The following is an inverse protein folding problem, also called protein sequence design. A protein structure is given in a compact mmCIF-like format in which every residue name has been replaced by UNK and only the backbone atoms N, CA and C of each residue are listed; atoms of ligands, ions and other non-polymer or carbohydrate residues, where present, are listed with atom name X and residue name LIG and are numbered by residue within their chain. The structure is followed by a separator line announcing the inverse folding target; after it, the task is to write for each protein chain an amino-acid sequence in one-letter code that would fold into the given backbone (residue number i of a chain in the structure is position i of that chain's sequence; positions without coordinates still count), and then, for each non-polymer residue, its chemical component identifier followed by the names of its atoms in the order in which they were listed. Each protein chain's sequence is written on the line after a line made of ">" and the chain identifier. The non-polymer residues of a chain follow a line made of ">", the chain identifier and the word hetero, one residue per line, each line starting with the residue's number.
data_IF_095028177730
#
_entry.id   IF_095028177730
#
_cell.length_a   1.000
_cell.length_b   1.000
_cell.length_c   1.000
_cell.angle_alpha   90.00
_cell.angle_beta   90.00
_cell.angle_gamma   90.00
#
_symmetry.space_group_name_H-M   'P 1'
#
loop_
_entity.id
_entity.type
_entity.pdbx_description
1 polymer ?
#
# COMPACT_ATOMS: atom_id res chain seq x y z
N UNK A 1 -38.40 18.04 41.72
CA UNK A 1 -38.46 18.89 40.64
C UNK A 1 -37.49 18.72 39.65
N UNK A 2 -37.81 18.36 38.64
CA UNK A 2 -36.94 17.68 37.34
C UNK A 2 -36.51 19.27 37.34
N UNK A 3 -35.09 19.64 37.21
CA UNK A 3 -35.07 20.94 36.83
C UNK A 3 -35.06 21.23 35.02
N UNK A 4 -35.75 22.53 35.39
CA UNK A 4 -36.58 23.10 33.59
C UNK A 4 -35.17 22.94 32.92
N UNK A 5 -34.67 22.81 31.92
CA UNK A 5 -33.60 22.56 31.02
C UNK A 5 -33.33 23.77 30.29
N UNK A 6 -32.57 25.02 30.58
CA UNK A 6 -32.65 26.33 30.24
C UNK A 6 -33.07 26.56 28.38
N UNK A 7 -33.83 27.51 27.90
CA UNK A 7 -34.07 27.54 26.45
C UNK A 7 -32.77 28.41 25.82
N UNK A 8 -32.46 26.88 24.83
CA UNK A 8 -31.89 27.56 23.89
C UNK A 8 -31.87 28.67 23.35
N UNK A 9 -30.59 29.55 23.31
CA UNK A 9 -31.39 31.24 22.99
C UNK A 9 -30.62 30.95 21.32
N UNK A 10 -31.11 32.08 20.45
CA UNK A 10 -30.28 31.60 19.53
C UNK A 10 -28.85 31.78 18.78
N UNK A 11 -28.12 32.43 19.61
CA UNK A 11 -26.58 32.64 19.60
C UNK A 11 -26.05 31.53 20.30
N UNK A 12 -26.58 31.00 20.91
CA UNK A 12 -26.18 29.37 21.70
C UNK A 12 -26.65 28.72 21.08
N UNK A 13 -27.24 28.53 19.89
CA UNK A 13 -27.79 27.67 18.93
C UNK A 13 -26.27 27.57 18.17
N UNK A 14 -26.10 28.80 17.83
CA UNK A 14 -25.16 29.29 16.79
C UNK A 14 -23.43 28.76 16.79
N UNK A 15 -22.81 29.49 18.19
CA UNK A 15 -21.92 29.26 19.15
C UNK A 15 -21.47 27.66 19.48
N UNK A 16 -20.02 27.41 19.69
CA UNK A 16 -20.00 26.42 20.04
C UNK A 16 -19.67 25.20 19.28
N UNK A 17 -19.18 23.96 19.48
CA UNK A 17 -18.65 22.82 19.26
C UNK A 17 -19.92 22.74 18.30
N UNK A 18 -20.89 22.25 18.68
CA UNK A 18 -22.40 21.57 18.78
C UNK A 18 -22.98 23.10 18.30
N UNK A 19 -22.73 24.20 17.49
CA UNK A 19 -23.14 25.37 16.82
C UNK A 19 -23.46 24.80 15.59
N UNK A 20 -24.09 25.66 14.90
CA UNK A 20 -24.74 25.55 13.47
C UNK A 20 -23.37 25.90 12.77
N UNK A 21 -22.34 26.92 12.72
CA UNK A 21 -21.11 26.86 12.16
C UNK A 21 -20.60 25.80 11.85
N UNK A 22 -20.30 25.19 13.14
CA UNK A 22 -18.96 23.63 12.89
C UNK A 22 -19.67 22.58 12.61
N UNK A 23 -21.00 22.33 13.40
CA UNK A 23 -21.63 20.46 12.97
C UNK A 23 -22.67 21.00 11.67
N UNK A 24 -22.75 21.85 11.40
CA UNK A 24 -23.62 21.57 10.53
C UNK A 24 -23.07 22.68 8.49
N UNK A 25 -22.24 23.38 8.96
CA UNK A 25 -21.62 24.30 7.79
C UNK A 25 -19.51 23.42 7.41
N UNK A 26 -19.57 23.72 8.57
CA UNK A 26 -17.91 23.53 8.41
C UNK A 26 -17.73 22.09 8.45
N UNK A 27 -17.85 21.31 9.23
CA UNK A 27 -18.35 19.65 9.26
C UNK A 27 -19.48 19.13 9.38
N UNK A 28 -20.09 18.24 8.54
CA UNK A 28 -21.83 17.83 8.40
C UNK A 28 -21.54 15.84 8.42
N UNK A 29 -22.58 15.52 8.58
CA UNK A 29 -22.78 14.15 7.96
C UNK A 29 -22.67 14.27 6.73
N UNK A 30 -22.06 12.95 5.83
CA UNK A 30 -22.38 12.73 4.42
C UNK A 30 -22.50 11.41 4.01
N UNK A 31 -23.51 11.08 2.81
CA UNK A 31 -23.93 10.10 1.61
C UNK A 31 -22.72 9.27 2.03
N UNK A 32 -22.87 7.86 1.45
CA UNK A 32 -22.63 7.70 0.39
C UNK A 32 -20.47 6.92 1.49
N UNK A 33 -20.61 6.83 2.54
CA UNK A 33 -19.58 6.06 3.48
C UNK A 33 -19.63 5.17 3.89
N UNK A 34 -18.89 4.23 4.06
CA UNK A 34 -18.42 3.37 5.01
C UNK A 34 -17.55 3.57 5.92
N UNK A 35 -17.66 2.64 7.26
CA UNK A 35 -16.62 2.85 7.88
C UNK A 35 -16.49 1.72 8.60
N UNK A 36 -15.28 0.52 8.71
CA UNK A 36 -15.18 -0.77 9.60
C UNK A 36 -13.65 -0.68 9.81
N UNK A 37 -13.43 -1.94 10.98
CA UNK A 37 -11.82 -2.06 11.13
C UNK A 37 -11.26 -2.60 9.94
N UNK A 38 -10.05 -2.17 10.06
CA UNK A 38 -8.45 -2.63 9.35
C UNK A 38 -8.11 -4.04 9.50
N UNK A 39 -7.38 -4.56 8.16
CA UNK A 39 -6.27 -5.35 7.98
C UNK A 39 -5.62 -5.68 7.07
N UNK A 40 -3.89 -6.49 7.53
CA UNK A 40 -2.97 -6.00 6.99
C UNK A 40 -3.59 -6.78 5.27
N UNK A 41 -2.96 -6.41 4.27
CA UNK A 41 -2.87 -7.45 3.28
C UNK A 41 -1.81 -6.92 1.69
N UNK A 42 -0.59 -7.36 1.71
CA UNK A 42 0.51 -7.44 1.37
C UNK A 42 0.37 -7.75 0.21
N UNK A 43 -0.44 -8.65 -0.30
CA UNK A 43 -0.88 -8.92 -1.63
C UNK A 43 -1.93 -7.69 -2.96
N UNK A 44 -2.13 -7.14 -2.08
CA UNK A 44 -2.86 -5.73 -2.60
C UNK A 44 -1.45 -4.83 -3.11
N UNK A 45 -2.01 -3.91 -4.16
CA UNK A 45 -1.20 -3.19 -4.82
C UNK A 45 -1.48 -2.11 -3.30
N UNK A 46 -0.26 -1.22 -3.44
CA UNK A 46 -0.11 0.31 -2.70
C UNK A 46 -1.79 1.45 -2.94
N UNK A 47 -1.59 1.03 -4.39
CA UNK A 47 -2.81 2.17 -4.78
C UNK A 47 -4.36 1.08 -4.23
N UNK A 48 -4.68 -0.06 -3.66
CA UNK A 48 -5.58 -0.58 -4.02
C UNK A 48 -5.68 -1.30 -2.39
N UNK A 49 -7.31 -0.72 -2.26
CA UNK A 49 -7.70 -1.22 -0.94
C UNK A 49 -9.03 -1.97 -1.21
N UNK A 50 -8.58 -3.21 -0.02
CA UNK A 50 -9.73 -4.40 -0.29
C UNK A 50 -10.52 -3.82 0.69
N UNK A 51 -11.94 -3.60 -0.23
CA UNK A 51 -13.69 -3.46 -0.10
C UNK A 51 -14.47 -4.91 0.56
N UNK A 52 -15.07 -5.27 1.83
CA UNK A 52 -15.84 -5.94 2.10
C UNK A 52 -17.07 -5.88 0.63
N UNK A 53 -17.68 -7.02 0.49
CA UNK A 53 -18.73 -7.55 -0.75
C UNK A 53 -20.00 -6.91 -0.06
N UNK A 54 -19.96 -6.82 0.95
CA UNK A 54 -21.63 -6.65 1.86
C UNK A 54 -21.18 -4.87 1.72
N UNK A 55 -20.28 -4.39 2.10
CA UNK A 55 -20.06 -2.80 2.40
C UNK A 55 -20.48 -2.28 0.31
N UNK A 56 -19.39 -3.30 -0.54
CA UNK A 56 -20.03 -3.09 -1.88
C UNK A 56 -21.35 -2.97 -2.41
N UNK A 57 -21.92 -3.95 -1.90
CA UNK A 57 -23.65 -4.00 -2.37
C UNK A 57 -24.30 -3.17 -1.14
N UNK A 58 -24.14 -2.07 -0.26
CA UNK A 58 -25.05 -0.87 -0.11
C UNK A 58 -24.65 0.69 -0.55
N UNK A 59 -23.02 0.83 -1.16
CA UNK A 59 -22.45 1.55 -1.69
C UNK A 59 -22.65 1.74 -3.35
N UNK A 60 -23.30 2.88 -3.82
CA UNK A 60 -23.29 2.85 -5.10
C UNK A 60 -22.92 3.66 -5.75
N UNK A 61 -22.41 3.68 -7.39
CA UNK A 61 -21.80 4.60 -8.04
C UNK A 61 -23.11 5.17 -9.18
N UNK A 62 -23.26 6.28 -9.53
CA UNK A 62 -23.88 6.51 -10.21
C UNK A 62 -23.38 6.47 -11.97
N UNK A 63 -23.56 5.68 -12.53
CA UNK A 63 -23.34 5.81 -13.99
C UNK A 63 -23.61 5.95 -15.21
N UNK A 64 -23.67 7.00 -15.85
CA UNK A 64 -24.26 7.22 -17.01
C UNK A 64 -24.14 5.71 -17.87
N UNK A 65 -25.22 5.67 -18.57
CA UNK A 65 -25.58 5.14 -19.38
C UNK A 65 -24.73 5.48 -20.89
N UNK A 66 -23.72 5.04 -21.43
CA UNK A 66 -23.27 5.20 -22.90
C UNK A 66 -23.55 3.55 -23.48
N UNK A 67 -22.91 4.13 -25.28
CA UNK A 67 -22.52 3.02 -26.00
C UNK A 67 -21.70 2.25 -25.70
N UNK A 68 -21.00 2.09 -24.64
CA UNK A 68 -19.98 1.43 -24.60
C UNK A 68 -20.42 0.54 -23.15
N UNK A 69 -20.42 1.13 -22.12
CA UNK A 69 -21.18 0.77 -21.18
C UNK A 69 -22.74 -0.16 -21.13
N UNK A 70 -23.27 0.14 -21.98
CA UNK A 70 -25.02 -0.35 -21.78
C UNK A 70 -24.98 -1.49 -22.07
N UNK A 71 -24.18 -2.41 -22.26
CA UNK A 71 -24.24 -3.73 -22.12
C UNK A 71 -23.79 -4.06 -20.51
N UNK A 72 -22.87 -4.11 -19.74
CA UNK A 72 -22.49 -3.90 -18.62
C UNK A 72 -23.79 -3.89 -17.43
N UNK A 73 -23.73 -2.51 -17.91
CA UNK A 73 -25.38 -1.46 -17.49
C UNK A 73 -26.32 -2.44 -17.45
N UNK A 74 -27.12 -3.23 -18.23
CA UNK A 74 -28.16 -3.92 -18.58
C UNK A 74 -27.68 -5.31 -17.88
N UNK A 75 -26.48 -5.78 -17.52
CA UNK A 75 -26.51 -7.09 -17.02
C UNK A 75 -26.65 -6.58 -15.62
N UNK A 76 -25.79 -5.33 -14.76
CA UNK A 76 -26.24 -5.19 -13.69
C UNK A 76 -27.47 -4.80 -12.97
N UNK A 77 -28.30 -4.48 -14.46
CA UNK A 77 -29.91 -3.92 -13.99
C UNK A 77 -30.77 -5.60 -13.77
N UNK A 78 -30.41 -6.32 -14.76
CA UNK A 78 -31.04 -7.59 -14.47
C UNK A 78 -31.02 -8.16 -13.56
N UNK A 79 -29.84 -8.51 -12.81
CA UNK A 79 -29.30 -9.25 -11.96
C UNK A 79 -29.57 -8.25 -10.13
N UNK A 80 -30.37 -6.68 -11.02
CA UNK A 80 -31.24 -6.00 -9.60
C UNK A 80 -30.23 -6.38 -8.11
N UNK A 81 -30.82 -6.08 -7.26
CA UNK A 81 -30.65 -5.79 -5.65
C UNK A 81 -29.64 -6.88 -5.20
N UNK A 82 -30.60 -8.09 -5.58
CA UNK A 82 -30.16 -9.65 -4.98
C UNK A 82 -28.59 -10.34 -5.17
N UNK A 83 -27.92 -9.74 -6.25
CA UNK A 83 -26.66 -10.77 -7.30
C UNK A 83 -25.86 -9.72 -7.43
N UNK A 84 -24.71 -9.82 -7.01
CA UNK A 84 -23.37 -8.89 -7.09
C UNK A 84 -22.66 -9.66 -8.19
N UNK A 85 -22.03 -9.00 -9.31
CA UNK A 85 -22.35 -7.23 -9.53
C UNK A 85 -23.73 -7.06 -10.07
N UNK A 86 -24.64 -6.13 -9.00
CA UNK A 86 -26.02 -5.64 -9.76
C UNK A 86 -25.70 -3.83 -9.15
N UNK A 87 -27.17 -3.70 -9.41
CA UNK A 87 -27.45 -2.38 -9.24
C UNK A 87 -29.01 -2.27 -8.45
N UNK A 88 -29.19 -0.71 -7.40
CA UNK A 88 -30.35 -0.35 -6.59
C UNK A 88 -31.07 0.15 -7.52
N UNK A 89 -30.97 0.92 -7.88
CA UNK A 89 -32.11 2.20 -8.99
C UNK A 89 -31.23 2.39 -10.63
N UNK A 90 -32.39 3.22 -11.11
CA UNK A 90 -32.24 2.96 -12.74
C UNK A 90 -33.10 4.97 -12.94
N UNK A 91 -32.12 6.27 -12.94
CA UNK A 91 -32.58 7.53 -12.69
C UNK A 91 -32.91 7.94 -14.20
N UNK A 92 -34.04 7.85 -14.61
CA UNK A 92 -34.36 8.29 -16.13
C UNK A 92 -33.60 10.13 -15.99
N UNK A 93 -33.46 10.88 -17.77
CA UNK A 93 -33.37 11.66 -18.30
C UNK A 93 -34.39 12.96 -17.78
N UNK A 94 -35.87 12.60 -17.73
CA UNK A 94 -36.88 13.46 -16.70
C UNK A 94 -37.02 13.21 -15.84
N UNK A 95 -35.81 12.94 -14.57
CA UNK A 95 -35.78 13.18 -13.41
C UNK A 95 -36.15 11.92 -12.43
N UNK A 96 -37.21 10.77 -13.13
CA UNK A 96 -37.80 9.85 -12.50
C UNK A 96 -36.60 8.57 -12.19
N UNK A 97 -36.69 8.51 -11.22
CA UNK A 97 -35.84 7.21 -10.03
C UNK A 97 -36.98 5.53 -10.09
N UNK A 98 -36.48 4.61 -10.43
CA UNK A 98 -37.09 3.35 -10.37
C UNK A 98 -36.30 2.41 -9.67
N UNK A 99 -36.60 2.13 -8.53
CA UNK A 99 -35.96 1.18 -7.49
C UNK A 99 -35.91 -0.25 -8.51
N UNK A 100 -34.90 -0.85 -8.47
CA UNK A 100 -35.05 -2.29 -9.06
C UNK A 100 -35.39 -3.22 -8.05
N UNK A 101 -36.63 -3.75 -8.00
CA UNK A 101 -37.48 -4.69 -7.54
C UNK A 101 -38.07 -5.76 -7.97
N UNK A 102 -38.39 -6.88 -7.71
CA UNK A 102 -38.63 -8.06 -8.02
C UNK A 102 -38.32 -7.92 -10.10
N UNK A 103 -39.50 -8.79 -10.61
CA UNK A 103 -39.76 -8.77 -11.72
C UNK A 103 -39.45 -7.73 -12.48
N UNK A 104 -39.66 -6.51 -12.52
CA UNK A 104 -39.61 -4.94 -13.00
C UNK A 104 -38.39 -5.02 -13.53
N UNK A 105 -37.24 -5.47 -13.27
CA UNK A 105 -35.91 -5.35 -13.14
C UNK A 105 -35.24 -5.52 -14.59
N UNK A 106 -36.28 -7.02 -15.34
CA UNK A 106 -36.33 -7.59 -16.71
C UNK A 106 -36.74 -6.30 -17.92
N UNK A 107 -37.82 -6.01 -16.84
CA UNK A 107 -38.15 -4.78 -18.31
C UNK A 107 -37.87 -3.46 -18.64
N UNK A 108 -37.34 -3.15 -16.77
CA UNK A 108 -36.14 -1.66 -17.04
C UNK A 108 -34.67 -2.08 -17.75
N UNK A 109 -34.23 -3.32 -17.92
CA UNK A 109 -32.88 -3.47 -18.45
C UNK A 109 -33.01 -3.70 -20.15
N UNK A 110 -34.27 -4.45 -20.52
CA UNK A 110 -34.45 -4.30 -22.02
C UNK A 110 -34.87 -2.86 -22.07
N UNK A 111 -36.02 -1.73 -21.82
CA UNK A 111 -36.17 -0.78 -21.81
C UNK A 111 -34.97 0.56 -21.84
N UNK A 112 -33.82 0.12 -21.52
CA UNK A 112 -32.35 0.56 -21.00
C UNK A 112 -31.89 1.71 -22.34
N UNK A 113 -32.08 2.90 -21.88
CA UNK A 113 -31.41 3.52 -23.24
C UNK A 113 -30.32 4.71 -22.61
N UNK A 114 -29.58 5.07 -23.64
CA UNK A 114 -28.59 5.95 -23.21
C UNK A 114 -28.91 7.28 -22.72
N UNK A 115 -28.12 7.77 -21.85
CA UNK A 115 -28.25 9.30 -21.04
C UNK A 115 -29.23 8.73 -19.61
N UNK A 116 -29.79 7.66 -19.82
CA UNK A 116 -29.96 7.22 -18.57
C UNK A 116 -29.27 7.02 -17.25
N UNK A 117 -29.13 7.25 -16.05
CA UNK A 117 -28.18 6.92 -14.80
C UNK A 117 -28.57 5.80 -14.35
N UNK A 118 -27.72 4.72 -14.19
CA UNK A 118 -27.51 3.37 -12.61
C UNK A 118 -26.82 3.39 -11.95
N UNK A 119 -27.58 3.69 -10.92
CA UNK A 119 -26.81 3.24 -9.34
C UNK A 119 -26.54 1.84 -9.01
N UNK A 120 -24.90 1.49 -9.87
CA UNK A 120 -24.81 0.13 -9.49
C UNK A 120 -24.10 0.48 -8.52
N UNK A 121 -23.64 -0.87 -7.95
CA UNK A 121 -23.23 -1.21 -7.08
C UNK A 121 -21.48 -1.19 -7.01
N UNK A 122 -20.45 -1.17 -5.96
CA UNK A 122 -19.61 -0.87 -6.14
C UNK A 122 -18.60 -1.79 -6.73
N UNK A 123 -17.84 -1.74 -7.64
CA UNK A 123 -17.17 -2.76 -8.10
C UNK A 123 -14.88 -2.50 -8.24
N UNK A 124 -14.81 -3.61 -8.47
CA UNK A 124 -13.03 -3.46 -8.76
C UNK A 124 -12.39 -2.18 -9.50
N UNK A 125 -11.82 -1.38 -8.92
CA UNK A 125 -11.03 -0.32 -9.77
C UNK A 125 -11.98 1.01 -9.68
N UNK A 126 -13.15 0.97 -8.89
CA UNK A 126 -13.91 2.03 -8.50
C UNK A 126 -12.83 2.99 -7.78
N UNK A 127 -12.87 4.08 -7.96
CA UNK A 127 -12.23 5.13 -6.87
C UNK A 127 -12.70 5.56 -5.38
N UNK A 128 -11.90 5.47 -4.38
CA UNK A 128 -12.45 5.75 -2.96
C UNK A 128 -11.79 6.39 -2.37
N UNK A 129 -12.17 7.49 -1.85
CA UNK A 129 -11.25 8.21 -0.67
C UNK A 129 -11.36 7.65 0.92
N UNK A 130 -10.21 7.46 1.13
CA UNK A 130 -10.06 6.48 2.01
C UNK A 130 -9.27 7.43 3.42
N UNK A 131 -9.50 7.72 4.70
CA UNK A 131 -9.10 8.80 5.54
C UNK A 131 -8.78 8.03 7.27
N UNK A 132 -7.97 8.20 7.90
CA UNK A 132 -8.36 7.60 9.28
C UNK A 132 -8.35 9.33 10.12
N UNK A 133 -9.16 8.96 11.02
CA UNK A 133 -9.50 9.95 11.77
C UNK A 133 -9.25 9.81 13.35
N UNK A 134 -8.12 10.57 14.11
CA UNK A 134 -7.84 12.41 13.16
C UNK A 134 -7.00 12.06 12.46
N UNK A 135 -7.51 13.44 11.18
CA UNK A 135 -6.77 13.45 10.43
C UNK A 135 -5.74 14.39 10.53
N UNK A 136 -4.18 14.12 10.84
CA UNK A 136 -3.69 15.35 11.29
C UNK A 136 -2.65 16.22 9.87
N UNK A 137 -2.63 15.59 9.45
CA UNK A 137 -2.13 16.79 7.99
C UNK A 137 -3.22 15.71 6.47
N UNK A 138 -2.17 16.21 5.71
CA UNK A 138 -2.96 16.32 4.11
C UNK A 138 -3.10 14.66 3.92
N UNK A 139 -2.24 13.92 4.26
CA UNK A 139 -1.69 12.63 3.71
C UNK A 139 -2.53 11.66 4.45
N UNK A 140 -3.57 12.37 5.42
CA UNK A 140 -4.15 11.59 6.07
C UNK A 140 -5.64 10.89 5.18
N UNK A 141 -6.08 11.30 3.74
CA UNK A 141 -6.94 10.83 2.98
C UNK A 141 -6.52 11.09 1.95
N UNK A 142 -6.62 9.96 1.56
CA UNK A 142 -5.97 9.68 -0.14
C UNK A 142 -7.23 8.89 -1.13
N UNK A 143 -6.96 8.66 -2.14
CA UNK A 143 -8.07 8.14 -3.10
C UNK A 143 -7.17 6.58 -3.39
N UNK A 144 -7.64 5.71 -3.25
CA UNK A 144 -7.30 4.47 -3.52
C UNK A 144 -8.56 3.63 -4.64
N UNK A 145 -8.24 2.32 -5.06
CA UNK A 145 -8.96 1.87 -6.24
C UNK A 145 -9.43 0.57 -5.20
N UNK A 146 -11.16 0.61 -4.92
CA UNK A 146 -11.14 -0.49 -5.05
C UNK A 146 -11.10 -1.98 -5.46
N UNK A 147 -10.85 -3.04 -4.31
CA UNK A 147 -11.01 -3.94 -4.86
C UNK A 147 -11.96 -5.26 -3.89
N UNK A 148 -12.81 -5.56 -4.43
CA UNK A 148 -13.98 -6.01 -3.53
C UNK A 148 -13.29 -7.97 -2.92
N UNK A 149 -13.67 -7.75 -1.70
CA UNK A 149 -13.06 -9.19 -1.26
C UNK A 149 -14.46 -9.69 0.06
N UNK A 150 -14.48 -11.15 0.14
CA UNK A 150 -15.22 -11.97 0.56
C UNK A 150 -15.58 -11.49 2.06
N UNK A 151 -14.39 -10.54 2.62
CA UNK A 151 -14.26 -10.61 4.05
C UNK A 151 -15.20 -9.16 4.69
N UNK A 152 -14.94 -9.13 5.75
CA UNK A 152 -15.74 -8.05 6.05
C UNK A 152 -14.84 -6.75 6.91
N UNK A 153 -13.95 -6.68 7.09
CA UNK A 153 -12.65 -5.50 7.05
C UNK A 153 -12.48 -4.79 6.11
N UNK A 154 -11.37 -3.56 6.04
CA UNK A 154 -11.02 -2.81 5.10
C UNK A 154 -9.28 -3.38 4.72
N UNK A 155 -8.58 -3.93 4.11
CA UNK A 155 -7.65 -4.42 3.78
C UNK A 155 -6.87 -3.36 2.96
N UNK A 156 -5.43 -3.02 3.21
CA UNK A 156 -4.42 -2.48 2.26
C UNK A 156 -2.87 -2.49 2.57
N UNK A 157 -2.63 -2.11 1.65
CA UNK A 157 -0.74 -2.44 1.87
C UNK A 157 -0.26 -1.97 3.21
N UNK A 158 0.82 -2.71 3.79
CA UNK A 158 1.20 -1.68 5.17
C UNK A 158 2.13 -1.15 4.91
N UNK A 159 2.85 -0.95 3.67
CA UNK A 159 3.67 0.47 3.23
C UNK A 159 2.89 1.83 3.39
N UNK A 160 1.76 2.01 3.40
CA UNK A 160 0.62 2.94 3.32
C UNK A 160 0.17 3.13 4.78
N UNK A 161 0.46 2.60 5.56
CA UNK A 161 0.46 2.85 7.03
C UNK A 161 0.84 3.99 7.71
N UNK A 162 2.36 4.49 7.02
CA UNK A 162 2.83 5.53 7.86
C UNK A 162 1.93 6.84 7.72
N UNK A 163 1.52 7.26 6.37
CA UNK A 163 0.71 8.24 6.41
C UNK A 163 -0.90 8.23 7.36
N UNK A 164 -1.46 6.76 7.58
CA UNK A 164 -2.43 7.06 8.28
C UNK A 164 -2.17 7.28 9.69
N UNK A 165 -0.78 6.60 10.10
CA UNK A 165 -0.49 7.18 11.34
C UNK A 165 -1.16 5.74 11.91
N UNK A 166 -1.12 4.48 11.00
CA UNK A 166 -2.36 3.56 11.65
C UNK A 166 -1.76 2.13 11.89
N UNK A 167 -1.78 1.29 13.12
CA UNK A 167 -1.86 0.02 13.09
C UNK A 167 -2.78 -1.13 13.26
N UNK A 168 -2.62 -2.09 13.14
CA UNK A 168 -3.36 -3.03 12.65
C UNK A 168 -4.50 -3.95 14.18
N UNK A 169 -4.37 -2.94 15.30
CA UNK A 169 -4.38 -3.76 16.86
C UNK A 169 -6.09 -3.51 17.24
N UNK A 170 -6.85 -3.05 15.44
CA UNK A 170 -8.31 -2.93 15.99
C UNK A 170 -8.62 -1.67 15.61
N UNK A 171 -7.94 -0.32 15.18
CA UNK A 171 -8.52 0.54 14.25
C UNK A 171 -9.48 0.83 13.44
N UNK A 172 -9.63 1.66 13.17
CA UNK A 172 -11.40 1.92 12.48
C UNK A 172 -11.12 2.64 11.30
N UNK A 173 -11.53 3.07 9.65
CA UNK A 173 -10.95 4.03 9.25
C UNK A 173 -12.33 3.83 8.20
N UNK A 174 -12.44 5.53 7.56
CA UNK A 174 -14.01 5.81 6.70
C UNK A 174 -13.66 5.67 5.42
N UNK A 175 -14.11 5.46 4.65
CA UNK A 175 -14.23 5.25 3.09
C UNK A 175 -15.55 6.29 2.68
N UNK A 176 -15.27 6.61 1.59
CA UNK A 176 -15.82 8.03 0.98
C UNK A 176 -15.89 7.81 -0.34
N UNK A 177 -17.10 7.29 -1.43
CA UNK A 177 -16.95 6.60 -2.37
C UNK A 177 -17.88 8.12 -3.52
N UNK A 178 -16.75 8.70 -4.03
CA UNK A 178 -17.12 9.84 -5.22
C UNK A 178 -18.19 10.36 -6.04
N UNK A 179 -19.02 10.79 -6.14
CA UNK A 179 -20.40 10.17 -6.98
C UNK A 179 -20.33 11.12 -8.18
N UNK A 180 -19.82 11.77 -8.65
CA UNK A 180 -19.45 13.17 -9.59
C UNK A 180 -18.21 12.23 -10.69
N UNK A 181 -17.97 12.52 -11.81
CA UNK A 181 -16.96 12.16 -12.68
C UNK A 181 -15.96 13.18 -12.26
N UNK A 182 -15.92 14.85 -12.27
CA UNK A 182 -15.40 15.18 -12.08
C UNK A 182 -14.08 15.48 -10.55
N UNK A 183 -15.30 15.07 -9.44
CA UNK A 183 -14.44 14.66 -8.22
C UNK A 183 -13.35 13.86 -8.38
N UNK A 184 -14.40 12.78 -9.28
CA UNK A 184 -13.50 11.12 -9.02
C UNK A 184 -12.03 11.17 -9.90
N UNK A 185 -12.22 12.24 -10.94
CA UNK A 185 -11.27 12.34 -11.98
C UNK A 185 -10.21 12.95 -10.93
N UNK A 186 -10.41 14.39 -10.45
CA UNK A 186 -9.69 14.69 -9.33
C UNK A 186 -8.90 13.90 -8.47
N UNK A 187 -9.40 13.19 -7.52
CA UNK A 187 -9.28 12.49 -6.54
C UNK A 187 -8.19 11.72 -7.37
N UNK A 188 -8.65 10.99 -8.05
CA UNK A 188 -7.46 10.13 -8.50
C UNK A 188 -6.21 10.85 -9.16
N UNK A 189 -5.82 11.99 -9.94
CA UNK A 189 -5.11 12.51 -10.26
C UNK A 189 -4.37 13.54 -9.30
N UNK A 190 -5.17 14.27 -8.00
CA UNK A 190 -4.39 15.25 -7.16
C UNK A 190 -4.35 14.12 -5.84
N UNK A 191 -5.14 13.64 -5.51
CA UNK A 191 -4.77 12.43 -4.07
C UNK A 191 -4.87 11.30 -4.10
N UNK A 192 -4.70 10.57 -5.66
CA UNK A 192 -4.08 9.43 -5.79
C UNK A 192 -2.60 8.91 -5.03
N UNK A 193 -2.50 7.46 -4.09
CA UNK A 193 -1.28 7.10 -3.52
C UNK A 193 -0.12 7.69 -4.22
N UNK A 194 -0.21 7.02 -5.77
CA UNK A 194 0.80 7.79 -6.58
C UNK A 194 1.57 8.85 -6.78
N UNK A 195 0.95 9.31 -6.37
CA UNK A 195 1.25 10.91 -6.40
C UNK A 195 1.32 12.00 -5.52
N UNK A 196 1.17 11.13 -4.05
CA UNK A 196 1.69 11.28 -2.92
C UNK A 196 2.67 10.40 -1.95
N UNK A 197 3.54 10.02 -2.85
CA UNK A 197 4.32 9.01 -1.84
C UNK A 197 5.40 9.66 -1.25
N UNK A 198 5.59 11.07 -1.53
CA UNK A 198 6.59 12.38 -0.79
C UNK A 198 5.85 12.90 0.40
N UNK A 199 6.26 13.34 1.28
CA UNK A 199 5.10 14.54 2.03
C UNK A 199 5.20 15.78 1.61
N UNK A 200 4.72 16.71 1.65
CA UNK A 200 5.38 18.27 1.26
C UNK A 200 5.74 18.74 2.18
N UNK A 201 5.81 18.35 3.31
CA UNK A 201 6.61 19.27 4.48
C UNK A 201 7.92 19.27 4.40
N UNK A 202 8.77 18.10 3.89
CA UNK A 202 10.26 17.92 3.46
C UNK A 202 10.55 17.34 2.26
N UNK A 203 9.57 17.08 1.49
CA UNK A 203 9.85 16.30 0.17
C UNK A 203 10.49 14.70 0.27
N UNK A 204 10.27 14.57 1.82
CA UNK A 204 10.55 12.65 2.29
C UNK A 204 9.81 11.76 1.39
N UNK A 205 10.46 10.62 1.14
CA UNK A 205 9.17 9.66 1.06
C UNK A 205 8.99 9.56 2.41
N UNK A 206 7.64 9.18 2.15
CA UNK A 206 6.76 9.02 3.46
C UNK A 206 5.94 7.18 3.60
N UNK A 207 5.26 6.83 2.20
CA UNK A 207 5.15 5.47 1.81
C UNK A 207 6.24 4.66 1.36
N UNK A 208 6.77 3.61 2.52
CA UNK A 208 7.71 3.44 2.02
C UNK A 208 7.88 1.61 2.70
N UNK A 209 9.01 0.99 2.60
CA UNK A 209 8.56 -0.14 2.92
C UNK A 209 8.74 -0.54 4.77
N UNK A 210 8.24 -1.11 5.25
CA UNK A 210 7.86 -0.84 6.66
C UNK A 210 7.95 -2.30 7.29
N UNK A 211 9.02 -2.64 8.78
CA UNK A 211 8.87 -3.68 9.47
C UNK A 211 9.44 -4.74 9.30
N UNK A 212 8.73 -5.74 8.81
CA UNK A 212 8.68 -7.02 8.24
C UNK A 212 9.19 -6.90 6.75
N UNK A 213 9.32 -5.59 5.89
CA UNK A 213 9.61 -5.68 4.58
C UNK A 213 11.04 -5.60 4.82
N UNK A 214 11.59 -4.63 5.56
CA UNK A 214 12.68 -4.25 5.81
C UNK A 214 13.68 -5.72 6.60
N UNK A 215 13.11 -6.31 7.31
CA UNK A 215 13.62 -7.74 7.97
C UNK A 215 14.04 -8.53 7.00
N UNK A 216 13.09 -8.21 6.08
CA UNK A 216 13.16 -9.84 4.77
C UNK A 216 14.23 -9.43 4.00
N UNK A 217 14.13 -8.20 3.28
CA UNK A 217 15.03 -7.07 2.57
C UNK A 217 16.47 -7.53 3.13
N UNK A 218 16.63 -7.35 4.43
CA UNK A 218 17.94 -7.43 5.14
C UNK A 218 18.50 -8.76 5.21
N UNK A 219 17.70 -9.68 5.29
CA UNK A 219 18.15 -11.39 5.24
C UNK A 219 18.56 -11.95 3.95
N UNK A 220 17.64 -11.17 2.79
CA UNK A 220 17.72 -11.69 1.64
C UNK A 220 19.40 -11.12 1.11
N UNK A 221 19.24 -10.09 1.20
CA UNK A 221 20.64 -9.50 0.24
C UNK A 221 21.82 -9.74 1.34
N UNK A 222 21.84 -10.16 2.27
CA UNK A 222 23.09 -11.03 3.61
C UNK A 222 24.41 -11.44 2.77
N UNK A 223 25.47 -11.60 2.81
CA UNK A 223 25.98 -11.65 2.01
C UNK A 223 26.36 -13.55 1.62
N UNK A 224 25.58 -14.29 2.89
CA UNK A 224 26.01 -15.71 3.08
C UNK A 224 25.11 -16.52 2.74
N UNK A 225 24.15 -15.33 1.81
CA UNK A 225 22.55 -16.24 1.33
C UNK A 225 22.75 -16.55 0.20
N UNK A 226 22.43 -17.66 -0.43
CA UNK A 226 22.73 -18.61 -1.43
C UNK A 226 21.87 -19.24 -1.93
N UNK A 227 21.30 -19.40 -3.10
CA UNK A 227 19.75 -19.93 -3.74
C UNK A 227 20.52 -20.70 -5.05
N UNK A 228 19.82 -21.81 -4.55
CA UNK A 228 19.83 -22.88 -6.33
C UNK A 228 18.93 -22.17 -7.37
N UNK A 229 18.77 -22.87 -8.38
CA UNK A 229 18.24 -22.59 -9.36
C UNK A 229 16.19 -22.49 -9.16
N UNK A 230 16.03 -23.62 -8.28
CA UNK A 230 14.56 -23.86 -8.28
C UNK A 230 14.00 -22.68 -7.34
N UNK A 231 14.47 -22.70 -5.97
CA UNK A 231 14.57 -21.33 -5.16
C UNK A 231 14.50 -19.83 -5.59
N UNK A 232 15.47 -19.93 -6.65
CA UNK A 232 15.95 -18.51 -7.12
C UNK A 232 14.34 -18.25 -8.26
N UNK A 233 14.56 -19.11 -9.13
CA UNK A 233 13.21 -19.29 -10.18
C UNK A 233 11.75 -19.05 -9.07
N UNK A 234 11.24 -19.60 -8.29
CA UNK A 234 10.04 -19.63 -7.04
C UNK A 234 10.07 -18.37 -6.48
N UNK A 235 11.15 -17.51 -5.64
CA UNK A 235 11.42 -16.07 -5.60
C UNK A 235 10.93 -15.38 -6.62
N UNK A 236 11.51 -15.19 -7.78
CA UNK A 236 10.94 -14.90 -8.99
C UNK A 236 9.73 -14.61 -9.80
N UNK A 237 8.92 -15.74 -9.33
CA UNK A 237 7.25 -16.19 -9.53
C UNK A 237 6.76 -15.26 -8.46
N UNK A 238 6.96 -15.70 -7.24
CA UNK A 238 5.95 -14.70 -6.50
C UNK A 238 6.20 -13.04 -6.16
N UNK A 239 6.93 -12.26 -7.06
CA UNK A 239 7.45 -11.43 -6.70
C UNK A 239 6.66 -10.80 -7.94
N UNK A 240 6.35 -11.26 -9.10
CA UNK A 240 5.54 -11.05 -10.17
C UNK A 240 4.12 -11.63 -10.37
N UNK A 241 3.72 -12.52 -9.23
CA UNK A 241 2.63 -13.43 -9.49
C UNK A 241 2.68 -14.33 -10.49
N UNK A 242 3.51 -14.82 -10.87
CA UNK A 242 3.84 -15.83 -12.37
C UNK A 242 3.61 -15.12 -13.46
N UNK A 243 3.03 -13.42 -13.88
CA UNK A 243 2.72 -12.64 -15.02
C UNK A 243 4.05 -12.05 -15.40
N UNK A 244 4.96 -11.70 -14.80
CA UNK A 244 6.61 -10.80 -15.33
C UNK A 244 7.42 -11.78 -15.86
N UNK A 245 7.62 -11.83 -16.89
CA UNK A 245 8.92 -11.87 -18.01
C UNK A 245 10.21 -11.57 -17.03
N UNK A 246 10.91 -12.48 -16.97
CA UNK A 246 11.76 -12.67 -16.16
C UNK A 246 13.24 -13.22 -17.06
N UNK A 247 14.17 -12.49 -17.42
CA UNK A 247 15.59 -13.22 -17.63
C UNK A 247 16.81 -13.13 -16.27
N UNK A 248 16.57 -14.82 -16.69
CA UNK A 248 17.80 -15.28 -15.27
C UNK A 248 18.86 -15.06 -15.86
N UNK A 249 19.46 -14.00 -14.57
CA UNK A 249 21.17 -13.31 -14.30
C UNK A 249 21.72 -15.03 -14.30
N UNK A 250 22.98 -14.43 -15.19
CA UNK A 250 24.37 -16.34 -14.57
C UNK A 250 24.15 -16.01 -12.94
N UNK A 251 24.60 -17.25 -12.97
CA UNK A 251 24.97 -17.35 -11.42
C UNK A 251 25.83 -16.90 -10.89
N UNK A 252 26.21 -16.38 -9.76
CA UNK A 252 27.20 -15.73 -8.61
C UNK A 252 28.45 -16.36 -8.68
N UNK A 253 27.57 -18.06 -8.39
CA UNK A 253 28.90 -19.22 -8.21
C UNK A 253 28.63 -20.06 -9.33
N UNK A 254 29.45 -20.58 -10.37
CA UNK A 254 29.12 -21.66 -11.47
C UNK A 254 29.63 -23.15 -10.98
N UNK A 255 30.44 -23.30 -10.15
CA UNK A 255 30.86 -24.25 -9.62
C UNK A 255 31.74 -24.17 -8.08
N UNK A 256 31.18 -25.41 -7.46
CA UNK A 256 30.80 -26.94 -7.67
C UNK A 256 29.01 -26.98 -8.20
N UNK A 257 28.44 -26.09 -7.44
CA UNK A 257 27.07 -25.63 -7.66
C UNK A 257 26.63 -24.54 -8.33
N UNK A 258 25.96 -24.29 -9.73
CA UNK A 258 25.16 -23.14 -9.59
C UNK A 258 24.59 -22.73 -8.93
N UNK A 259 25.00 -21.48 -7.53
CA UNK A 259 23.87 -20.73 -6.84
C UNK A 259 24.11 -18.87 -7.22
N UNK A 260 23.05 -18.81 -7.18
CA UNK A 260 22.63 -17.36 -7.51
C UNK A 260 22.29 -17.01 -6.02
N UNK A 261 22.69 -15.15 -5.62
CA UNK A 261 23.39 -14.28 -4.46
C UNK A 261 21.32 -13.64 -4.55
N UNK A 262 21.25 -13.40 -2.93
CA UNK A 262 19.83 -12.67 -3.27
C UNK A 262 20.32 -11.22 -3.36
N UNK A 263 21.37 -10.72 -3.31
CA UNK A 263 21.60 -9.38 -4.20
C UNK A 263 21.02 -9.60 -5.84
N UNK A 264 21.46 -10.56 -6.06
CA UNK A 264 20.79 -10.86 -7.94
C UNK A 264 19.35 -10.65 -8.15
N UNK A 265 19.27 -11.67 -6.85
CA UNK A 265 17.10 -11.48 -6.66
C UNK A 265 16.76 -10.00 -6.75
N UNK A 266 17.39 -9.18 -5.86
CA UNK A 266 16.95 -7.81 -5.63
C UNK A 266 17.26 -7.12 -7.31
N UNK A 267 18.22 -6.89 -7.93
CA UNK A 267 18.32 -6.66 -8.95
C UNK A 267 17.52 -7.38 -10.02
N UNK A 268 17.13 -8.25 -10.05
CA UNK A 268 15.53 -8.81 -10.95
C UNK A 268 13.96 -8.14 -10.27
N UNK A 269 14.41 -7.73 -9.21
CA UNK A 269 13.31 -6.59 -8.38
C UNK A 269 12.89 -5.57 -9.53
N UNK A 270 13.74 -4.67 -9.06
CA UNK A 270 14.16 -3.76 -9.85
C UNK A 270 14.15 -3.67 -11.66
N UNK A 271 14.57 -4.96 -12.29
CA UNK A 271 14.70 -4.67 -13.53
C UNK A 271 14.53 -6.19 -13.84
N UNK A 272 13.35 -6.99 -13.76
CA UNK A 272 13.51 -8.08 -14.02
C UNK A 272 13.70 -9.13 -15.45
N UNK A 273 13.50 -7.70 -16.87
CA UNK A 273 13.78 -8.11 -17.99
C UNK A 273 14.87 -6.82 -18.89
N UNK A 274 15.13 -7.37 -20.06
CA UNK A 274 16.44 -6.25 -20.50
C UNK A 274 15.23 -5.55 -21.63
N UNK A 275 14.24 -5.09 -21.99
CA UNK A 275 13.56 -4.25 -22.15
C UNK A 275 12.82 -3.39 -21.11
N UNK A 276 12.87 -3.71 -19.65
CA UNK A 276 12.27 -2.68 -19.41
C UNK A 276 13.60 -1.52 -18.73
N UNK A 277 13.26 -0.20 -19.30
CA UNK A 277 14.28 0.91 -19.17
C UNK A 277 14.31 1.28 -17.75
N UNK A 278 14.63 0.70 -16.94
CA UNK A 278 15.28 1.14 -15.18
C UNK A 278 16.48 0.97 -15.22
N UNK A 279 17.08 1.68 -15.46
CA UNK A 279 18.72 1.64 -14.92
C UNK A 279 18.86 2.91 -13.90
N UNK A 280 18.99 1.84 -12.55
CA UNK A 280 19.13 2.99 -11.54
C UNK A 280 20.26 2.89 -10.76
N UNK A 281 21.01 4.01 -10.79
CA UNK A 281 22.20 4.27 -10.12
C UNK A 281 22.03 5.15 -8.68
N UNK A 282 22.61 3.92 -7.55
CA UNK A 282 22.77 5.13 -6.16
C UNK A 282 23.34 4.75 -5.31
N UNK A 283 24.25 4.68 -4.50
CA UNK A 283 24.70 4.95 -2.98
C UNK A 283 24.50 5.18 -2.14
N UNK A 284 24.17 4.34 -1.17
CA UNK A 284 23.61 4.63 0.33
C UNK A 284 24.57 4.00 1.57
N UNK A 285 24.74 5.07 2.52
CA UNK A 285 25.43 4.57 3.73
C UNK A 285 24.38 3.87 4.60
N UNK A 286 24.56 2.66 4.74
CA UNK A 286 23.28 2.19 5.92
C UNK A 286 24.02 2.43 7.18
N UNK A 287 22.69 1.98 8.29
CA UNK A 287 23.35 2.34 9.78
C UNK A 287 24.27 1.05 9.95
N UNK A 288 24.44 -0.10 9.38
CA UNK A 288 25.54 -0.76 9.53
C UNK A 288 26.59 -0.82 9.35
N UNK A 289 26.87 0.41 8.41
CA UNK A 289 28.16 1.04 7.84
C UNK A 289 29.36 1.44 8.46
N UNK A 290 30.34 0.70 8.81
CA UNK A 290 31.64 1.00 9.40
C UNK A 290 33.12 1.63 8.08
N UNK A 291 33.12 2.40 9.13
CA UNK A 291 34.42 3.32 8.61
C UNK A 291 35.71 2.86 8.81
N UNK A 292 36.15 1.67 8.81
CA UNK A 292 37.26 1.30 9.66
C UNK A 292 38.42 0.74 8.46
N UNK A 293 37.81 1.39 7.04
CA UNK A 293 38.85 1.14 5.77
C UNK A 293 39.17 2.23 5.07
N UNK A 294 40.34 2.73 5.80
CA UNK A 294 41.42 3.96 4.92
C UNK A 294 42.42 3.02 4.49
N UNK A 295 42.66 3.22 3.32
CA UNK A 295 43.86 3.05 2.27
C UNK A 295 44.67 4.45 1.83
N UNK A 296 45.80 4.51 2.25
CA UNK A 296 46.93 5.66 2.58
C UNK A 296 47.26 5.78 0.83
N UNK A 297 47.40 5.90 -0.18
CA UNK A 297 48.02 6.42 -1.38
C UNK A 297 48.68 7.76 -1.28
N UNK A 298 49.89 7.80 -0.51
CA UNK A 298 50.75 8.88 -0.36
C UNK A 298 50.62 9.73 0.52
N UNK A 299 49.99 11.37 0.73
CA UNK A 299 49.23 11.76 1.33
C UNK A 299 47.94 11.88 1.85
N UNK A 300 47.06 10.97 0.39
CA UNK A 300 45.61 11.03 0.24
C UNK A 300 45.09 9.83 0.83
N UNK A 301 44.56 10.02 1.96
CA UNK A 301 43.29 9.05 2.35
C UNK A 301 42.46 8.55 1.43
N UNK A 302 42.30 6.88 1.00
CA UNK A 302 41.71 7.13 0.14
C UNK A 302 40.75 6.24 1.00
N UNK A 303 39.45 6.52 0.95
CA UNK A 303 38.65 5.68 1.93
C UNK A 303 37.84 4.85 0.72
N UNK A 304 37.72 3.44 0.65
CA UNK A 304 37.12 2.29 0.15
C UNK A 304 35.82 2.15 0.59
N UNK A 305 35.04 2.79 0.42
CA UNK A 305 33.35 2.92 0.73
C UNK A 305 32.87 1.60 0.38
N UNK A 306 32.97 1.04 -0.68
CA UNK A 306 32.43 -0.81 -0.91
C UNK A 306 32.97 -1.58 -0.26
N UNK A 307 34.01 -1.48 -0.06
CA UNK A 307 34.43 -2.89 1.07
C UNK A 307 34.38 -2.84 2.45
N UNK A 308 32.74 -2.37 2.70
CA UNK A 308 33.24 -2.54 4.42
C UNK A 308 32.36 -3.85 4.44
N UNK A 309 33.16 -4.25 5.82
CA UNK A 309 33.14 -5.60 6.60
C UNK A 309 31.63 -6.21 6.78
N UNK A 310 31.10 -5.53 7.16
CA UNK A 310 29.67 -5.20 7.59
C UNK A 310 28.31 -5.42 6.57
N UNK A 311 29.12 -4.82 5.34
CA UNK A 311 28.34 -4.82 4.19
C UNK A 311 27.18 -3.32 4.23
N UNK A 312 27.90 -2.85 4.64
CA UNK A 312 26.32 -1.71 5.23
C UNK A 312 26.64 -0.43 4.22
N UNK A 313 27.75 -0.35 2.95
CA UNK A 313 27.78 0.49 1.77
C UNK A 313 26.82 0.00 0.66
N UNK A 314 25.79 0.44 0.33
CA UNK A 314 24.57 -0.15 -0.89
C UNK A 314 25.30 0.60 -1.73
N UNK A 315 25.48 0.26 -2.78
CA UNK A 315 26.09 0.51 -4.30
C UNK A 315 24.93 -0.27 -5.04
N UNK A 316 24.17 0.44 -6.08
CA UNK A 316 23.65 0.28 -6.97
C UNK A 316 23.82 1.04 -8.58
N UNK A 317 24.08 -0.34 -9.67
CA UNK A 317 24.91 0.22 -10.90
C UNK A 317 24.00 -0.51 -11.58
N UNK A 318 23.16 0.68 -12.36
CA UNK A 318 22.55 0.10 -14.09
C UNK A 318 21.53 -0.46 -13.41
N UNK A 319 21.01 -0.62 -12.45
CA UNK A 319 19.65 -1.68 -11.54
C UNK A 319 20.23 -2.92 -11.42
N UNK A 320 21.64 -2.97 -11.05
CA UNK A 320 22.07 -4.38 -10.67
C UNK A 320 22.83 -3.87 -9.09
N UNK A 321 22.54 -4.85 -8.29
CA UNK A 321 23.00 -4.45 -6.64
C UNK A 321 24.01 -5.03 -6.44
N UNK A 322 25.65 -4.28 -6.46
CA UNK A 322 26.62 -4.81 -6.53
C UNK A 322 26.72 -4.77 -4.75
N UNK A 323 26.87 -3.81 -4.26
CA UNK A 323 27.00 -4.55 -2.64
C UNK A 323 26.45 -3.97 -1.39
N UNK A 324 26.39 -4.35 -0.68
CA UNK A 324 25.04 -3.54 0.66
C UNK A 324 24.06 -4.56 1.20
N UNK A 325 23.87 -4.33 1.98
CA UNK A 325 22.79 -4.99 3.06
C UNK A 325 21.83 -3.89 2.60
N UNK A 326 20.46 -4.33 2.49
CA UNK A 326 18.82 -3.01 2.40
C UNK A 326 18.12 -3.08 3.61
N UNK A 327 18.59 -1.99 4.17
CA UNK A 327 17.93 -1.41 5.34
C UNK A 327 16.92 -0.43 5.39
N UNK A 328 17.19 0.21 6.46
CA UNK A 328 15.99 1.18 6.47
C UNK A 328 16.60 2.84 5.71
N UNK A 329 17.86 2.58 5.50
CA UNK A 329 18.37 4.24 4.78
C UNK A 329 17.78 3.77 3.64
N UNK A 330 18.16 2.45 2.79
CA UNK A 330 17.60 2.47 1.30
C UNK A 330 16.25 2.41 1.44
N UNK A 331 15.42 1.12 1.97
CA UNK A 331 13.82 1.40 1.59
C UNK A 331 12.97 2.21 2.35
N UNK A 332 13.46 2.61 3.40
CA UNK A 332 12.62 3.02 4.61
C UNK A 332 12.10 4.26 4.64
N UNK A 333 11.16 5.13 5.24
CA UNK A 333 10.69 6.04 5.38
C UNK A 333 11.68 7.22 5.97
N UNK A 334 11.31 8.49 5.40
CA UNK A 334 12.20 9.65 5.96
C UNK A 334 13.48 9.95 4.73
N UNK A 335 13.90 8.96 4.15
CA UNK A 335 14.92 9.88 3.53
C UNK A 335 15.31 10.01 1.97
N UNK A 336 15.81 11.32 1.40
CA UNK A 336 15.67 11.79 0.54
C UNK A 336 16.10 10.93 -0.35
N UNK A 337 17.67 10.59 -0.59
CA UNK A 337 18.64 9.85 -1.18
C UNK A 337 18.27 7.89 -1.26
N UNK A 338 16.70 7.99 -0.82
CA UNK A 338 16.57 5.92 -0.48
C UNK A 338 16.35 5.07 -1.89
N UNK A 339 15.83 4.49 -2.32
CA UNK A 339 15.78 4.14 -3.31
C UNK A 339 14.55 4.09 -3.89
N UNK A 340 13.81 4.22 -3.05
CA UNK A 340 12.28 4.65 -3.75
C UNK A 340 12.11 6.33 -3.93
N UNK A 341 13.06 7.21 -3.54
CA UNK A 341 12.99 8.42 -3.94
C UNK A 341 13.76 8.72 -5.45
N UNK A 342 14.95 7.84 -5.64
CA UNK A 342 15.66 7.67 -6.58
C UNK A 342 14.49 7.36 -8.13
N UNK A 343 14.18 6.42 -7.55
CA UNK A 343 12.63 5.44 -8.33
C UNK A 343 12.01 6.53 -8.53
N UNK A 344 11.02 7.04 -7.89
CA UNK A 344 10.06 8.13 -7.71
C UNK A 344 10.95 9.84 -9.07
N UNK A 345 12.03 10.35 -8.76
CA UNK A 345 12.29 10.82 -9.10
C UNK A 345 13.00 10.80 -10.16
N UNK A 346 13.45 9.95 -10.95
CA UNK A 346 14.30 9.32 -12.20
C UNK A 346 12.99 8.44 -13.04
N UNK A 347 12.04 7.87 -12.40
CA UNK A 347 11.38 6.55 -13.13
C UNK A 347 9.86 6.75 -13.04
N UNK A 348 9.44 7.86 -12.65
CA UNK A 348 8.07 8.33 -12.14
C UNK A 348 7.14 7.06 -10.86
N UNK A 349 6.10 7.43 -10.29
CA UNK A 349 5.59 6.69 -9.35
C UNK A 349 5.11 5.60 -9.40
N UNK A 350 5.09 5.19 -10.57
CA UNK A 350 4.33 4.05 -11.07
C UNK A 350 6.09 2.95 -10.82
N UNK A 351 7.25 3.34 -11.65
CA UNK A 351 8.15 2.41 -11.20
C UNK A 351 8.34 2.14 -9.91
N UNK A 352 8.16 3.27 -8.56
CA UNK A 352 8.29 3.26 -6.83
C UNK A 352 7.49 2.37 -6.92
N UNK A 353 6.15 2.54 -7.15
CA UNK A 353 5.09 1.43 -6.95
C UNK A 353 4.97 0.03 -7.06
N UNK A 354 5.48 -0.29 -8.38
CA UNK A 354 5.98 -1.70 -8.83
C UNK A 354 6.99 -2.37 -7.82
N UNK A 355 8.14 -1.57 -7.32
CA UNK A 355 9.39 -1.92 -6.72
C UNK A 355 8.72 -2.19 -5.38
N UNK A 356 7.86 -1.67 -4.60
CA UNK A 356 7.46 -1.88 -3.68
C UNK A 356 6.39 -2.82 -3.61
N UNK A 357 5.54 -2.93 -4.49
CA UNK A 357 4.89 -3.82 -4.41
C UNK A 357 5.35 -5.49 -4.53
N UNK A 358 6.17 -5.25 -5.85
CA UNK A 358 7.39 -6.81 -5.63
C UNK A 358 7.77 -7.19 -4.63
N UNK A 359 8.55 -5.95 -3.88
CA UNK A 359 9.08 -6.32 -2.76
C UNK A 359 8.27 -6.52 -1.03
N UNK A 360 6.53 -6.09 -1.05
CA UNK A 360 6.04 -6.60 -0.16
C UNK A 360 5.71 -8.47 -0.59
N UNK A 361 5.61 -8.69 -1.61
CA UNK A 361 4.95 -9.95 -1.94
C UNK A 361 6.59 -10.87 -1.66
N UNK A 362 7.51 -10.89 -2.33
CA UNK A 362 8.50 -11.59 -2.14
C UNK A 362 8.92 -11.44 -0.65
N UNK A 363 8.52 -10.53 0.07
CA UNK A 363 8.77 -10.26 1.85
C UNK A 363 8.06 -11.74 2.81
N UNK A 364 6.66 -11.55 2.29
CA UNK A 364 6.03 -12.38 2.66
C UNK A 364 6.61 -13.94 2.43
N UNK A 365 6.94 -14.97 1.36
CA UNK A 365 7.14 -16.23 1.01
C UNK A 365 8.99 -15.99 2.24
N UNK A 366 9.36 -15.55 2.46
CA UNK A 366 10.98 -15.44 3.15
C UNK A 366 10.49 -15.65 4.61
N UNK A 367 9.30 -14.86 5.10
CA UNK A 367 9.01 -14.82 6.32
C UNK A 367 8.40 -16.08 6.87
N UNK A 368 7.71 -16.11 5.74
CA UNK A 368 6.65 -17.99 6.39
C UNK A 368 8.08 -19.00 6.36
N UNK A 369 9.53 -18.74 5.55
CA UNK A 369 10.23 -20.29 5.55
C UNK A 369 11.29 -19.61 6.46
N UNK A 370 11.31 -18.90 6.79
CA UNK A 370 12.59 -17.55 7.78
C UNK A 370 11.94 -17.78 9.19
N UNK A 371 11.01 -17.50 9.43
CA UNK A 371 10.51 -17.34 11.00
C UNK A 371 10.84 -18.40 11.67
N UNK A 372 10.62 -20.12 11.20
CA UNK A 372 11.42 -20.91 11.59
C UNK A 372 12.45 -21.08 12.35
N UNK A 373 13.86 -20.62 12.32
CA UNK A 373 14.75 -20.13 12.25
C UNK A 373 15.20 -19.03 13.65
N UNK A 374 14.25 -18.33 13.98
CA UNK A 374 14.68 -17.30 14.92
C UNK A 374 13.84 -17.58 16.12
N UNK A 375 12.91 -18.27 16.38
CA UNK A 375 12.47 -18.75 17.72
C UNK A 375 14.20 -19.52 18.20
N UNK A 376 15.08 -19.96 17.83
CA UNK A 376 15.77 -20.38 18.34
C UNK A 376 17.12 -19.39 19.05
N UNK A 377 16.89 -18.54 19.01
CA UNK A 377 17.62 -17.35 19.28
C UNK A 377 17.28 -16.43 20.79
N UNK A 378 16.09 -16.67 21.07
CA UNK A 378 15.95 -16.75 22.95
C UNK A 378 16.57 -17.77 23.89
N UNK A 379 17.14 -18.83 23.70
CA UNK A 379 17.66 -20.15 24.03
C UNK A 379 19.45 -19.92 24.55
N UNK A 380 20.21 -19.01 23.72
CA UNK A 380 20.99 -18.89 23.63
C UNK A 380 22.33 -17.57 24.88
N UNK A 381 21.33 -16.87 26.10
CA UNK A 381 21.65 -16.23 26.28
C UNK A 381 21.52 -16.33 27.83
N UNK A 382 21.43 -17.54 28.23
CA UNK A 382 21.55 -17.82 29.58
C UNK A 382 22.55 -17.65 30.46
N UNK A 383 24.00 -17.56 30.02
CA UNK A 383 25.18 -16.88 30.40
C UNK A 383 25.51 -15.48 30.98
N UNK A 384 24.87 -15.05 30.42
CA UNK A 384 24.59 -13.29 30.36
C UNK A 384 23.65 -12.72 31.49
N UNK A 385 22.60 -13.38 32.36
CA UNK A 385 21.59 -13.04 32.90
C UNK A 385 21.79 -12.85 34.28
N UNK A 386 22.85 -13.11 34.41
CA UNK A 386 23.33 -12.76 36.41
C UNK A 386 23.52 -12.12 36.76
N UNK A 387 23.40 -10.82 36.10
CA UNK A 387 24.21 -9.69 36.80
C UNK A 387 23.34 -8.28 36.74
N UNK A 388 22.14 -8.72 36.32
CA UNK A 388 20.71 -7.61 36.33
C UNK A 388 19.52 -8.20 36.53
N UNK A 389 19.04 -7.91 38.22
CA UNK A 389 18.13 -8.54 38.35
C UNK A 389 17.60 -7.46 38.72
N UNK A 390 15.75 -7.52 38.01
CA UNK A 390 15.03 -6.06 37.80
C UNK A 390 14.64 -5.43 36.42
N UNK A 391 14.42 -5.89 35.44
CA UNK A 391 13.61 -5.22 34.60
C UNK A 391 13.36 -5.91 33.12
N UNK A 392 12.10 -7.03 33.16
CA UNK A 392 11.73 -7.55 31.91
C UNK A 392 10.61 -8.38 32.29
N UNK A 393 9.56 -7.17 31.81
CA UNK A 393 8.06 -7.45 31.62
C UNK A 393 7.33 -6.48 30.85
N UNK A 394 7.86 -6.06 29.67
CA UNK A 394 7.43 -4.62 29.40
C UNK A 394 7.72 -5.11 27.29
N UNK A 395 8.06 -5.92 26.67
CA UNK A 395 8.40 -5.81 25.20
C UNK A 395 7.95 -6.98 24.18
N UNK A 396 6.46 -7.37 25.00
CA UNK A 396 6.27 -8.59 23.55
C UNK A 396 4.79 -8.03 23.67
N UNK A 397 4.25 -7.90 22.36
CA UNK A 397 2.33 -7.18 21.95
C UNK A 397 2.82 -5.82 21.88
N UNK A 398 2.78 -5.25 20.80
CA UNK A 398 2.58 -4.22 19.87
C UNK A 398 1.86 -4.96 18.77
N UNK A 399 0.81 -5.62 18.95
CA UNK A 399 0.01 -6.44 18.02
C UNK A 399 -1.00 -5.05 17.76
#
# INVERSE_FOLDING_TARGET
>A
MQASKSLSGLVQRIAGKQGRFRSNLSGKRVEYTGRTVISPDPNLKITEVGIPIQMAQILTYPECVSHQNIKKLRQCVRNGPDKYPGARMVRYPDGIARVLFGNIKFRIADQLTVGCIVDRYLEDGDLVLFNRQPSLHRMSMMCHRARIMAWRTLRFNESVCNPYNADFDGDEMNLHVSQTEEARTEALMLMGVQNNLCTPKNGEILIASTQDFLTSSFLITRKDTFYDRADFSLMCCYMGDGMDLIDLPSPAILKPIELWTGKQIFSVLLRPHTSMRVYLNLTVKEKTYCNKLIRNDGDEEIRIETMCPNDGFVCIRNSELISGQLGKATLGNGNKDGLYSVLLRDYNSLGASVCMNRLAKLSLLLLLNGLKRLFGCTNNHVRSLQSLPDLLLLFFFKL
#
